data_IF_634534300827
#
_entry.id   IF_634534300827
#
_cell.length_a   1.000
_cell.length_b   1.000
_cell.length_c   1.000
_cell.angle_alpha   90.00
_cell.angle_beta   90.00
_cell.angle_gamma   90.00
#
_symmetry.space_group_name_H-M   'P 1'
#
loop_
_entity.id
_entity.type
_entity.pdbx_description
1 polymer ?
#
# COMPACT_ATOMS: atom_id res chain seq x y z
N UNK A 1 2.57 -21.82 0.41
CA UNK A 1 3.80 -20.67 -0.09
C UNK A 1 3.84 -20.55 -1.05
N UNK A 2 4.04 -20.84 -2.05
CA UNK A 2 4.18 -20.40 -3.16
C UNK A 2 2.94 -19.79 -3.91
N UNK A 3 1.90 -21.00 -3.72
CA UNK A 3 0.51 -20.00 -4.42
C UNK A 3 -0.03 -18.79 -4.20
N UNK A 4 0.22 -18.32 -2.52
CA UNK A 4 -0.09 -17.46 -1.59
C UNK A 4 0.32 -16.21 -2.53
N UNK A 5 1.87 -16.20 -2.63
CA UNK A 5 2.99 -15.52 -3.36
C UNK A 5 2.68 -14.98 -4.12
N UNK A 6 2.06 -16.06 -5.11
CA UNK A 6 1.43 -15.46 -6.58
C UNK A 6 0.18 -14.76 -6.83
N UNK A 7 -0.60 -15.35 -5.81
CA UNK A 7 -1.97 -13.89 -5.32
C UNK A 7 -1.96 -12.60 -5.41
N UNK A 8 -0.49 -12.42 -4.48
CA UNK A 8 -0.38 -11.26 -4.67
C UNK A 8 0.57 -10.38 -4.60
N UNK A 9 0.97 -11.18 -6.07
CA UNK A 9 1.48 -10.33 -7.16
C UNK A 9 0.79 -10.28 -8.02
N UNK A 10 -0.33 -11.45 -8.12
CA UNK A 10 -1.42 -10.52 -9.48
C UNK A 10 -2.51 -9.05 -8.83
N UNK A 11 -2.11 -9.69 -7.41
CA UNK A 11 -3.26 -8.33 -6.74
C UNK A 11 -2.21 -6.88 -6.79
N UNK A 12 -1.01 -7.19 -6.65
CA UNK A 12 -0.40 -5.90 -6.96
C UNK A 12 -0.27 -4.89 -8.49
N UNK A 13 -0.38 -6.15 -9.93
CA UNK A 13 -0.07 -5.55 -10.70
C UNK A 13 -1.62 -5.14 -11.30
N UNK A 14 -2.41 -5.73 -11.03
CA UNK A 14 -3.57 -5.25 -10.88
C UNK A 14 -3.85 -4.15 -10.47
N UNK A 15 -3.89 -3.51 -9.12
CA UNK A 15 -3.60 -2.18 -8.13
C UNK A 15 -2.84 -1.34 -9.17
N UNK A 16 -1.97 -1.33 -9.77
CA UNK A 16 -1.15 -0.66 -10.67
C UNK A 16 -1.59 -0.26 -12.02
N UNK A 17 -2.19 -1.19 -12.32
CA UNK A 17 -3.40 -0.72 -13.41
C UNK A 17 -4.28 0.22 -13.18
N UNK A 18 -4.97 -0.32 -12.36
CA UNK A 18 -6.23 0.32 -11.38
C UNK A 18 -5.98 1.64 -10.63
N UNK A 19 -4.77 1.83 -10.09
CA UNK A 19 -4.53 2.82 -9.70
C UNK A 19 -3.79 3.71 -10.70
N UNK A 20 -3.34 3.40 -11.78
CA UNK A 20 -3.10 4.44 -13.19
C UNK A 20 -4.14 4.77 -14.39
N UNK A 21 -4.80 3.68 -14.41
CA UNK A 21 -6.51 4.29 -14.94
C UNK A 21 -6.92 5.26 -13.93
N UNK A 22 -7.50 5.24 -12.68
CA UNK A 22 -7.80 6.16 -11.65
C UNK A 22 -7.41 7.41 -12.09
N UNK A 23 -6.04 7.60 -12.46
CA UNK A 23 -5.61 9.01 -12.33
C UNK A 23 -5.91 9.25 -14.42
N UNK A 24 -5.91 8.60 -14.93
CA UNK A 24 -6.30 9.05 -16.41
C UNK A 24 -7.54 9.11 -16.57
N UNK A 25 -9.00 9.04 -15.44
CA UNK A 25 -9.81 9.61 -15.62
C UNK A 25 -10.12 10.43 -14.82
N UNK A 26 -10.35 11.95 -15.47
CA UNK A 26 -10.63 13.13 -15.32
C UNK A 26 -12.28 13.59 -13.86
N UNK A 27 -12.85 11.89 -14.14
CA UNK A 27 -14.18 12.21 -13.13
C UNK A 27 -13.86 11.32 -11.80
N UNK A 28 -12.51 11.05 -11.21
CA UNK A 28 -12.27 10.24 -10.43
C UNK A 28 -11.85 10.79 -9.46
N UNK A 29 -12.20 11.01 -8.24
CA UNK A 29 -11.54 11.59 -7.72
C UNK A 29 -10.16 10.90 -6.96
N UNK A 30 -9.30 12.24 -6.57
CA UNK A 30 -7.36 11.86 -7.06
C UNK A 30 -7.19 11.16 -5.68
N UNK A 31 -8.44 11.04 -4.58
CA UNK A 31 -7.94 10.14 -3.35
C UNK A 31 -7.79 8.85 -3.44
N UNK A 32 -8.87 8.40 -4.50
CA UNK A 32 -8.95 6.62 -4.78
C UNK A 32 -7.59 6.42 -4.82
N UNK A 33 -6.97 7.22 -5.79
CA UNK A 33 -5.79 6.91 -6.53
C UNK A 33 -4.87 6.83 -5.29
N UNK A 34 -4.54 7.32 -4.08
CA UNK A 34 -4.00 7.76 -2.78
C UNK A 34 -4.24 5.61 -1.74
N UNK A 35 -5.92 5.85 -1.65
CA UNK A 35 -6.37 4.49 -1.06
C UNK A 35 -5.93 3.18 -2.02
N UNK A 36 -5.99 3.11 -3.42
CA UNK A 36 -5.36 2.08 -4.62
C UNK A 36 -3.97 1.74 -3.90
N UNK A 37 -2.89 3.11 -3.99
CA UNK A 37 -1.22 2.91 -3.86
C UNK A 37 -1.60 2.56 -2.21
N UNK A 38 -2.07 2.75 -1.20
CA UNK A 38 -1.94 2.11 0.37
C UNK A 38 -2.20 0.73 0.05
N UNK A 39 -3.13 0.15 -0.55
CA UNK A 39 -3.49 -0.90 -0.33
C UNK A 39 -2.33 -1.76 -1.72
N UNK A 40 -1.71 -1.31 -2.61
CA UNK A 40 -0.73 -1.93 -3.20
C UNK A 40 0.44 -2.23 -2.36
N UNK A 41 0.71 -1.20 -1.38
CA UNK A 41 1.98 -1.15 -0.44
C UNK A 41 1.66 -2.67 0.55
N UNK A 42 0.48 -2.44 1.24
CA UNK A 42 -0.09 -3.75 1.65
C UNK A 42 0.29 -4.38 1.24
N UNK A 43 -0.29 -5.35 -0.01
CA UNK A 43 0.14 -6.12 -0.79
C UNK A 43 1.59 -6.41 -0.58
N UNK A 44 2.43 -5.57 -1.00
CA UNK A 44 3.70 -5.56 -1.10
C UNK A 44 4.53 -6.17 0.14
N UNK A 45 3.92 -5.22 1.45
CA UNK A 45 4.33 -5.89 2.79
C UNK A 45 3.91 -7.33 3.15
N UNK A 46 2.76 -7.75 2.68
CA UNK A 46 2.22 -9.18 3.14
C UNK A 46 3.09 -10.08 1.86
N UNK A 47 3.21 -9.92 1.27
CA UNK A 47 3.89 -9.99 -0.10
C UNK A 47 5.47 -10.80 0.20
N UNK A 48 5.98 -10.04 1.08
CA UNK A 48 7.22 -9.76 1.75
C UNK A 48 7.62 -11.05 3.22
N UNK A 49 6.11 -10.12 3.77
CA UNK A 49 6.28 -10.98 5.22
C UNK A 49 5.34 -11.77 5.37
N UNK A 50 5.11 -12.59 4.22
CA UNK A 50 4.12 -13.62 4.46
C UNK A 50 3.48 -14.73 5.72
N UNK A 51 4.67 -15.60 6.57
CA UNK A 51 5.25 -16.08 7.61
C UNK A 51 4.84 -14.86 8.73
N UNK A 52 4.73 -13.80 8.87
CA UNK A 52 4.88 -12.95 10.18
C UNK A 52 3.15 -12.43 10.41
N UNK A 53 3.28 -11.56 11.56
CA UNK A 53 1.48 -11.27 12.23
C UNK A 53 1.40 -10.50 11.20
N UNK A 54 -0.55 -10.51 11.06
CA UNK A 54 -0.57 -9.45 10.31
C UNK A 54 -0.69 -7.85 10.89
N UNK A 55 -0.40 -7.74 12.11
CA UNK A 55 -0.44 -6.48 12.87
C UNK A 55 1.06 -6.23 12.66
N UNK A 56 2.12 -7.12 12.32
CA UNK A 56 3.20 -6.02 11.93
C UNK A 56 3.27 -5.97 10.22
N UNK A 57 2.41 -6.60 9.47
CA UNK A 57 2.61 -5.87 8.11
C UNK A 57 1.86 -4.79 8.19
N UNK A 58 0.60 -4.67 8.70
CA UNK A 58 -0.72 -3.32 9.14
C UNK A 58 0.59 -1.79 9.30
N UNK A 59 1.25 -2.28 10.19
CA UNK A 59 1.94 -1.16 10.84
C UNK A 59 3.18 -1.31 10.42
N UNK A 60 3.89 -1.56 9.65
CA UNK A 60 5.19 -1.79 8.15
C UNK A 60 4.50 -1.01 7.50
N UNK A 61 3.11 -1.41 6.35
CA UNK A 61 2.60 -0.64 5.80
C UNK A 61 2.45 1.09 6.27
N UNK A 62 1.83 1.38 7.36
CA UNK A 62 1.16 2.50 7.68
C UNK A 62 2.51 3.41 7.70
N UNK A 63 3.70 2.48 8.78
CA UNK A 63 4.89 3.41 8.71
C UNK A 63 5.57 3.92 7.32
N UNK A 64 5.60 2.66 6.40
CA UNK A 64 6.22 3.03 5.09
C UNK A 64 5.55 3.96 4.42
N UNK A 65 3.88 4.32 4.51
CA UNK A 65 3.40 5.28 3.42
C UNK A 65 3.75 6.40 4.49
N UNK A 66 3.54 6.55 5.97
CA UNK A 66 3.93 7.71 6.82
C UNK A 66 5.18 8.63 6.57
N UNK A 67 6.26 7.77 6.38
CA UNK A 67 7.60 7.90 5.79
C UNK A 67 8.10 8.58 4.34
N UNK A 68 7.02 8.20 3.66
CA UNK A 68 7.23 9.07 2.32
C UNK A 68 6.38 10.19 2.49
N UNK A 69 5.56 10.05 2.66
CA UNK A 69 4.63 11.54 3.08
C UNK A 69 5.19 12.55 3.95
N UNK A 70 5.97 11.87 4.86
CA UNK A 70 6.58 12.78 6.05
C UNK A 70 7.80 13.29 5.19
N UNK A 71 8.43 12.22 4.40
CA UNK A 71 9.84 12.57 3.12
C UNK A 71 9.69 13.94 2.58
N UNK A 72 8.15 14.39 2.10
CA UNK A 72 7.75 15.53 1.36
C UNK A 72 8.34 17.10 2.01
N UNK A 73 8.08 17.03 3.41
CA UNK A 73 8.42 17.95 4.60
C UNK A 73 10.16 17.91 4.38
N UNK A 74 10.87 17.19 4.16
CA UNK A 74 11.98 17.31 3.43
C UNK A 74 12.49 17.71 2.58
N UNK A 75 13.34 18.76 2.62
CA UNK A 75 13.51 19.94 0.74
C UNK A 75 14.87 19.75 0.84
N UNK A 76 15.62 18.53 1.26
CA UNK A 76 17.07 18.57 0.89
C UNK A 76 16.98 18.83 -1.01
N UNK A 77 18.14 19.27 -1.40
CA UNK A 77 18.41 19.24 -2.95
C UNK A 77 18.52 17.75 -3.69
N UNK A 78 18.97 16.53 -3.28
CA UNK A 78 19.14 15.34 -3.19
C UNK A 78 17.97 14.66 -3.70
N UNK A 79 16.96 15.08 -2.44
CA UNK A 79 15.30 14.52 -2.45
C UNK A 79 14.98 14.74 -3.50
N UNK A 80 14.72 16.22 -3.67
CA UNK A 80 14.25 16.97 -4.58
C UNK A 80 14.69 16.37 -5.69
N UNK A 81 16.08 16.24 -6.60
CA UNK A 81 16.30 15.75 -7.28
C UNK A 81 15.50 14.68 -7.95
N UNK A 82 15.22 13.68 -6.91
CA UNK A 82 14.89 12.53 -6.92
C UNK A 82 13.22 12.30 -7.48
N UNK A 83 12.76 13.52 -6.49
CA UNK A 83 11.54 13.82 -7.12
C UNK A 83 10.79 14.20 -8.34
N UNK A 84 11.91 15.03 -9.12
CA UNK A 84 12.12 15.85 -10.48
C UNK A 84 11.87 14.81 -11.52
N UNK A 85 12.84 13.35 -11.67
CA UNK A 85 12.18 11.80 -11.96
C UNK A 85 10.92 11.40 -12.35
N UNK A 86 9.89 10.53 -12.94
CA UNK A 86 8.62 10.39 -13.28
C UNK A 86 8.71 9.22 -12.04
N UNK A 87 9.55 8.66 -11.64
CA UNK A 87 9.58 7.45 -10.68
C UNK A 87 9.38 8.07 -9.07
N UNK A 88 10.05 9.24 -9.13
CA UNK A 88 10.27 9.64 -7.29
C UNK A 88 9.05 10.25 -7.59
N UNK A 89 8.20 11.09 -8.52
CA UNK A 89 7.28 11.61 -8.32
C UNK A 89 5.65 10.76 -8.27
N UNK A 90 6.02 9.23 -9.08
CA UNK A 90 4.98 8.66 -8.76
C UNK A 90 5.23 7.86 -7.52
N UNK A 91 6.38 8.17 -6.79
CA UNK A 91 6.38 6.98 -5.33
C UNK A 91 6.42 7.72 -4.35
N UNK A 92 7.44 9.37 -4.60
CA UNK A 92 7.79 10.11 -3.30
C UNK A 92 6.45 11.29 -2.91
N UNK A 93 5.77 11.47 -4.17
CA UNK A 93 5.13 12.32 -4.12
C UNK A 93 5.34 13.97 -4.63
N UNK A 94 4.62 15.19 -4.32
CA UNK A 94 5.61 16.29 -4.53
C UNK A 94 4.63 17.42 -3.35
N UNK A 95 3.77 16.98 -2.63
CA UNK A 95 3.20 17.79 -1.73
C UNK A 95 2.46 16.97 -0.60
N UNK A 96 2.98 17.51 0.85
CA UNK A 96 2.31 16.74 2.19
C UNK A 96 0.71 17.20 2.33
N UNK A 97 -0.07 16.14 2.06
CA UNK A 97 -1.62 16.43 2.30
C UNK A 97 -1.71 15.37 3.55
N UNK A 98 -2.74 16.23 4.73
CA UNK A 98 -3.35 15.59 5.58
C UNK A 98 -4.50 14.58 5.61
N UNK A 99 -5.45 14.38 3.76
CA UNK A 99 -6.16 13.14 3.42
C UNK A 99 -4.95 12.31 3.59
N UNK A 100 -4.59 12.20 3.10
CA UNK A 100 -3.53 11.01 2.05
C UNK A 100 -3.26 9.94 3.54
N UNK A 101 -2.66 10.48 4.74
CA UNK A 101 -2.66 9.60 6.08
C UNK A 101 -4.42 8.82 6.12
N UNK A 102 -5.34 9.54 5.90
CA UNK A 102 -6.56 9.20 5.93
C UNK A 102 -7.18 8.25 5.27
N UNK A 103 -6.37 8.23 3.99
CA UNK A 103 -6.32 7.65 2.59
C UNK A 103 -5.60 6.32 2.85
N UNK A 104 -4.35 6.03 3.29
CA UNK A 104 -3.82 5.05 3.41
C UNK A 104 -4.25 4.43 4.85
N UNK A 105 -5.04 4.72 5.66
CA UNK A 105 -5.71 4.27 6.99
C UNK A 105 -6.72 3.17 6.24
N UNK A 106 -7.39 4.01 5.33
CA UNK A 106 -8.53 3.18 4.54
C UNK A 106 -8.09 1.97 3.82
N UNK A 107 -7.13 2.08 2.64
CA UNK A 107 -6.24 1.79 1.79
C UNK A 107 -5.94 0.18 2.61
N UNK A 108 -5.29 0.34 3.54
CA UNK A 108 -4.73 -0.67 4.15
C UNK A 108 -5.48 -1.57 5.30
N UNK A 109 -6.45 -1.11 5.27
CA UNK A 109 -7.84 -1.48 6.27
C UNK A 109 -8.69 -2.66 4.79
N UNK A 110 -8.74 -1.82 3.43
CA UNK A 110 -9.26 -2.52 2.52
C UNK A 110 -8.34 -3.60 2.35
N UNK A 111 -6.92 -3.53 1.78
CA UNK A 111 -5.92 -4.89 1.93
C UNK A 111 -5.92 -5.91 3.00
N UNK A 112 -6.61 -5.19 4.34
CA UNK A 112 -6.91 -6.38 5.26
C UNK A 112 -7.71 -7.34 5.08
N UNK A 113 -9.01 -6.54 4.53
CA UNK A 113 -10.25 -7.24 4.36
C UNK A 113 -9.87 -8.01 3.31
N UNK A 114 -9.64 -7.83 2.06
CA UNK A 114 -8.93 -8.38 0.88
C UNK A 114 -7.92 -9.87 1.16
N UNK A 115 -7.00 -10.06 2.28
CA UNK A 115 -6.17 -10.93 2.89
C UNK A 115 -7.01 -11.60 3.33
N UNK A 116 -8.22 -11.08 4.31
CA UNK A 116 -8.92 -12.50 4.58
C UNK A 116 -9.57 -13.25 3.86
N UNK A 117 -9.92 -12.52 2.81
CA UNK A 117 -11.33 -13.15 2.00
C UNK A 117 -9.74 -14.41 0.79
N UNK A 118 -8.74 -13.85 0.54
CA UNK A 118 -7.87 -14.71 -0.38
C UNK A 118 -6.84 -15.77 0.82
N UNK A 119 -6.79 -15.95 1.83
CA UNK A 119 -6.29 -16.45 3.01
C UNK A 119 -7.45 -16.65 4.15
N UNK A 120 -8.81 -17.98 3.32
CA UNK A 120 -9.57 -18.17 4.68
C UNK A 120 -8.47 -18.72 5.63
N UNK A 121 -9.16 -18.04 6.82
CA UNK A 121 -8.50 -18.48 8.58
C UNK A 121 -8.33 -19.66 8.44
N UNK A 122 -7.24 -20.53 8.13
CA UNK A 122 -6.99 -21.83 8.37
C UNK A 122 -6.27 -22.21 9.77
N UNK A 123 -6.66 -21.23 10.86
CA UNK A 123 -6.77 -21.50 12.28
C UNK A 123 -8.35 -21.75 12.89
N UNK A 124 -8.59 -23.06 12.47
CA UNK A 124 -9.36 -23.70 13.54
C UNK A 124 -8.37 -24.38 14.13
N UNK A 125 -8.69 -24.22 15.66
CA UNK A 125 -8.22 -25.29 16.60
C UNK A 125 -6.59 -24.48 17.40
N UNK A 126 -6.45 -23.67 18.12
CA UNK A 126 -5.29 -23.62 18.83
C UNK A 126 -6.56 -23.39 20.54
N UNK A 127 -7.38 -24.80 20.76
CA UNK A 127 -7.27 -25.19 22.38
C UNK A 127 -6.99 -26.07 21.98
N UNK A 128 -5.96 -26.79 21.87
CA UNK A 128 -5.83 -27.85 23.41
C UNK A 128 -4.87 -27.35 24.31
N UNK A 129 -5.44 -27.69 25.95
CA UNK A 129 -5.32 -27.54 27.31
C UNK A 129 -5.10 -26.26 27.86
#
# INVERSE_FOLDING_TARGET
MRRSRLIYLILIIANIIIGLLSRHFKGIPLFIGDILWATMVYFIMRFLLINKPIKLVIVASLLFCFAIEFSQLYKAPWINELRHTLFGRLVLGEVFLWSDLLCYVVGVAIGVVANKFTTPNNKKGLLPI
#
